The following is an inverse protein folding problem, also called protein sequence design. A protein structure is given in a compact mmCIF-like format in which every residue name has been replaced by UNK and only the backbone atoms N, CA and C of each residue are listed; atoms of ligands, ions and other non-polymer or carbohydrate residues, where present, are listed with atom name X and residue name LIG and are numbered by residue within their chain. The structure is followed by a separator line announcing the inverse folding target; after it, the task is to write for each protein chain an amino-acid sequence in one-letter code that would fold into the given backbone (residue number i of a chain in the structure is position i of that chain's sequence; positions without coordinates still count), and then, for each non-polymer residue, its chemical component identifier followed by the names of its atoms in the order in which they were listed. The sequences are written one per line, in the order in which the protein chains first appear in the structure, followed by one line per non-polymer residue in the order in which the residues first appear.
data_IF_571328999493
#
_entry.id   IF_571328999493
#
_cell.length_a   1.000
_cell.length_b   1.000
_cell.length_c   1.000
_cell.angle_alpha   90.00
_cell.angle_beta   90.00
_cell.angle_gamma   90.00
#
_symmetry.space_group_name_H-M   'P 1'
#
loop_
_entity.id
_entity.type
_entity.pdbx_description
1 polymer ?
#
# COMPACT_ATOMS: atom_id res chain seq x y z
N UNK A 1 7.40 -45.62 -8.84
CA UNK A 1 6.99 -45.61 -7.66
C UNK A 1 6.03 -43.85 -7.67
N UNK A 2 5.34 -43.56 -8.43
CA UNK A 2 4.62 -42.28 -8.74
C UNK A 2 3.68 -42.15 -7.33
N UNK A 3 4.26 -41.12 -6.32
CA UNK A 3 3.94 -40.61 -5.08
C UNK A 3 2.35 -39.38 -5.60
N UNK A 4 1.55 -40.33 -5.97
CA UNK A 4 0.26 -39.44 -5.83
C UNK A 4 -0.07 -38.41 -4.60
N UNK A 5 0.31 -37.34 -4.73
CA UNK A 5 0.07 -36.19 -3.69
C UNK A 5 -1.48 -35.86 -3.61
N UNK A 6 -1.40 -35.81 -2.21
CA UNK A 6 -3.17 -35.23 -1.78
C UNK A 6 -3.73 -34.30 -1.78
N UNK A 7 -4.60 -34.09 -2.17
CA UNK A 7 -5.21 -32.84 -2.68
C UNK A 7 -4.69 -31.56 -1.80
N UNK A 8 -5.02 -32.06 -0.43
CA UNK A 8 -4.28 -31.39 0.62
C UNK A 8 -2.91 -30.84 0.36
N UNK A 9 -2.01 -31.33 0.28
CA UNK A 9 -0.41 -31.34 -0.17
C UNK A 9 -0.14 -30.43 -1.53
N UNK A 10 -1.22 -30.39 -2.40
CA UNK A 10 -1.59 -29.46 -3.53
C UNK A 10 -1.84 -28.18 -3.27
N UNK A 11 -2.44 -28.16 -2.10
CA UNK A 11 -3.36 -26.97 -1.82
C UNK A 11 -2.18 -25.94 -1.11
N UNK A 12 -1.60 -26.59 -0.08
CA UNK A 12 -0.80 -26.36 0.33
C UNK A 12 0.73 -25.91 -0.33
N UNK A 13 1.44 -26.58 -1.43
CA UNK A 13 2.39 -25.79 -2.45
C UNK A 13 1.71 -24.73 -2.78
N UNK A 14 0.63 -24.79 -3.70
CA UNK A 14 -0.02 -23.81 -4.00
C UNK A 14 0.34 -22.19 -3.18
N UNK A 15 -0.33 -22.68 -1.96
CA UNK A 15 -0.34 -21.17 -0.96
C UNK A 15 1.09 -20.88 -0.73
N UNK A 16 2.03 -22.00 -0.76
CA UNK A 16 3.41 -21.74 -0.38
C UNK A 16 4.14 -20.62 -2.02
N UNK A 17 3.62 -21.30 -3.08
CA UNK A 17 3.91 -20.83 -4.75
C UNK A 17 3.86 -19.34 -4.61
N UNK A 18 2.52 -18.79 -4.31
CA UNK A 18 1.74 -17.59 -4.52
C UNK A 18 2.52 -16.79 -3.16
N UNK A 19 2.45 -17.20 -1.66
CA UNK A 19 3.41 -16.43 -1.01
C UNK A 19 5.03 -15.36 -1.73
N UNK A 20 5.57 -17.01 -2.36
CA UNK A 20 6.86 -16.78 -2.60
C UNK A 20 6.65 -15.62 -3.92
N UNK A 21 5.71 -15.90 -4.83
CA UNK A 21 5.58 -14.83 -5.56
C UNK A 21 5.06 -13.34 -5.32
N UNK A 22 4.28 -13.24 -4.18
CA UNK A 22 4.35 -12.13 -3.60
C UNK A 22 5.19 -11.02 -2.84
N UNK A 23 6.17 -11.83 -2.30
CA UNK A 23 7.10 -11.54 -1.58
C UNK A 23 8.58 -10.98 -2.83
N UNK A 24 8.59 -12.23 -3.61
CA UNK A 24 9.58 -11.74 -5.17
C UNK A 24 8.90 -10.23 -5.42
N UNK A 25 7.75 -9.80 -5.87
CA UNK A 25 6.87 -8.75 -6.65
C UNK A 25 7.22 -7.68 -4.99
N UNK A 26 6.90 -7.68 -4.07
CA UNK A 26 7.05 -6.60 -3.07
C UNK A 26 8.64 -6.20 -2.90
N UNK A 27 9.56 -7.46 -2.62
CA UNK A 27 11.45 -6.83 -3.12
C UNK A 27 11.34 -6.49 -3.92
N UNK A 28 10.82 -5.88 -5.31
CA UNK A 28 10.79 -5.80 -6.63
C UNK A 28 10.52 -4.04 -6.71
N UNK A 29 9.39 -4.15 -5.55
CA UNK A 29 8.75 -2.93 -5.21
C UNK A 29 9.47 -1.93 -4.59
N UNK A 30 9.92 -2.77 -3.73
CA UNK A 30 10.90 -1.78 -2.07
C UNK A 30 12.31 -1.33 -3.08
N UNK A 31 12.69 -2.67 -4.17
CA UNK A 31 13.60 -2.41 -4.95
C UNK A 31 13.79 -0.84 -5.52
N UNK A 32 12.98 -0.84 -6.33
CA UNK A 32 12.21 0.22 -7.43
C UNK A 32 12.19 1.41 -6.30
N UNK A 33 11.29 1.96 -5.11
CA UNK A 33 11.57 2.83 -4.61
C UNK A 33 12.76 3.19 -3.40
N UNK A 34 13.45 2.40 -3.41
CA UNK A 34 14.80 2.43 -3.32
C UNK A 34 15.82 3.09 -3.94
N UNK A 35 15.81 2.53 -5.19
CA UNK A 35 16.46 3.29 -6.06
C UNK A 35 15.57 4.92 -6.85
N UNK A 36 14.73 5.29 -6.46
CA UNK A 36 14.12 6.72 -6.64
C UNK A 36 14.44 7.24 -5.67
N UNK A 37 13.92 7.12 -4.47
CA UNK A 37 14.63 7.74 -3.49
C UNK A 37 16.48 7.82 -2.94
N UNK A 38 16.83 7.40 -3.82
CA UNK A 38 18.64 7.37 -3.82
C UNK A 38 18.74 8.65 -4.87
N UNK A 39 18.04 8.21 -5.94
CA UNK A 39 17.90 9.39 -7.05
C UNK A 39 17.54 10.64 -6.71
N UNK A 40 16.49 11.24 -5.70
CA UNK A 40 16.57 12.12 -4.84
C UNK A 40 17.47 12.78 -4.26
N UNK A 41 18.17 12.09 -3.28
CA UNK A 41 18.96 12.24 -2.59
C UNK A 41 20.44 12.65 -3.22
N UNK A 42 20.52 12.34 -4.48
CA UNK A 42 21.70 12.83 -5.60
C UNK A 42 21.39 13.82 -6.09
N UNK A 43 19.39 13.84 -6.49
CA UNK A 43 19.80 15.19 -7.38
C UNK A 43 19.34 16.19 -6.27
N UNK A 44 19.48 15.94 -4.35
CA UNK A 44 19.46 17.41 -3.87
C UNK A 44 20.69 18.32 -3.69
N UNK A 45 22.17 17.54 -4.24
CA UNK A 45 22.82 18.18 -4.75
C UNK A 45 22.82 19.57 -5.28
N UNK A 46 22.33 19.36 -6.62
CA UNK A 46 21.55 20.39 -7.60
C UNK A 46 21.20 22.02 -6.99
N UNK A 47 22.17 22.86 -8.12
CA UNK A 47 22.01 24.31 -7.71
C UNK A 47 19.96 24.79 -7.58
N UNK A 48 19.55 24.08 -8.80
CA UNK A 48 18.32 24.31 -8.81
C UNK A 48 17.18 23.31 -7.78
N UNK A 49 17.63 23.23 -6.49
CA UNK A 49 16.72 22.03 -5.78
C UNK A 49 16.35 23.12 -4.76
N UNK A 50 14.69 22.55 -4.49
CA UNK A 50 14.15 24.12 -3.61
C UNK A 50 14.35 23.18 -2.54
N UNK A 51 14.54 23.73 -1.24
CA UNK A 51 14.75 23.53 0.37
C UNK A 51 13.74 24.01 1.36
N UNK A 52 12.75 24.61 0.57
CA UNK A 52 11.97 25.20 1.85
C UNK A 52 10.88 24.94 1.00
N UNK A 53 10.49 23.28 0.81
CA UNK A 53 9.41 22.54 0.35
C UNK A 53 8.57 22.42 1.51
N UNK A 54 7.45 22.71 2.17
CA UNK A 54 6.78 22.23 3.47
C UNK A 54 6.25 21.01 2.96
N UNK A 55 5.88 20.10 3.84
CA UNK A 55 4.95 19.08 3.24
C UNK A 55 3.28 19.65 3.38
N UNK A 56 2.43 19.05 2.76
CA UNK A 56 1.38 19.33 3.19
C UNK A 56 0.79 18.35 3.84
N UNK A 57 -0.04 19.30 4.90
CA UNK A 57 -1.03 18.77 6.63
C UNK A 57 -2.06 17.40 5.85
N UNK A 58 -2.23 17.07 4.62
CA UNK A 58 -3.17 16.12 3.90
C UNK A 58 -2.54 15.06 3.90
N UNK A 59 -1.20 15.26 3.68
CA UNK A 59 -0.04 13.61 3.73
C UNK A 59 0.13 13.19 5.05
N UNK A 60 0.52 14.14 6.50
CA UNK A 60 0.26 13.24 7.51
C UNK A 60 -0.93 12.77 8.10
N UNK A 61 -2.19 13.58 7.69
CA UNK A 61 -3.31 12.94 8.30
C UNK A 61 -3.46 11.55 7.32
N UNK A 62 -3.09 11.57 6.00
CA UNK A 62 -3.17 10.48 5.50
C UNK A 62 -2.50 9.03 5.97
N UNK A 63 -1.20 9.70 6.10
CA UNK A 63 -0.32 8.34 7.27
C UNK A 63 -1.28 7.53 8.22
N UNK A 64 -1.76 8.87 9.05
CA UNK A 64 -2.85 8.35 10.82
C UNK A 64 -3.71 7.16 9.77
N UNK A 65 -4.73 7.56 8.73
CA UNK A 65 -5.25 6.94 8.45
C UNK A 65 -4.83 5.66 7.78
N UNK A 66 -3.90 5.15 7.01
CA UNK A 66 -3.49 3.95 6.29
C UNK A 66 -2.71 3.43 7.40
N UNK A 67 -2.58 3.87 8.75
CA UNK A 67 -2.06 3.17 10.05
C UNK A 67 -3.03 2.64 10.47
N UNK A 68 -4.22 3.00 10.89
CA UNK A 68 -5.66 2.86 11.12
C UNK A 68 -6.05 1.41 10.36
N UNK A 69 -5.59 1.95 8.95
CA UNK A 69 -6.29 0.94 7.75
C UNK A 69 -5.76 -0.60 8.08
N UNK A 70 -4.22 -0.58 8.59
CA UNK A 70 -3.51 -1.56 8.72
C UNK A 70 -3.76 -2.07 9.85
N UNK A 71 -4.15 -2.05 10.55
CA UNK A 71 -4.61 -2.65 11.64
C UNK A 71 -6.27 -3.29 11.59
N UNK A 72 -7.04 -2.04 11.40
CA UNK A 72 -8.79 -2.95 10.97
C UNK A 72 -8.33 -4.10 10.14
N UNK A 73 -7.54 -4.01 8.82
CA UNK A 73 -7.19 -5.43 8.06
C UNK A 73 -6.26 -6.46 8.81
N UNK A 74 -5.70 -6.13 10.37
CA UNK A 74 -4.93 -6.98 10.72
C UNK A 74 -6.11 -7.82 11.91
N UNK A 75 -7.03 -6.89 12.36
CA UNK A 75 -8.33 -7.82 12.83
C UNK A 75 -9.03 -8.23 11.89
N UNK A 76 -9.32 -7.97 11.62
CA UNK A 76 -10.32 -8.67 10.11
C UNK A 76 -9.83 -9.94 9.77
N UNK A 77 -8.47 -10.28 9.49
CA UNK A 77 -7.78 -11.60 9.77
C UNK A 77 -8.01 -12.16 10.88
N UNK A 78 -7.53 -11.56 12.28
CA UNK A 78 -8.01 -12.52 13.43
C UNK A 78 -9.57 -12.86 13.76
N UNK A 79 -10.14 -12.12 12.98
CA UNK A 79 -11.39 -12.13 13.44
C UNK A 79 -12.30 -13.07 12.62
N UNK A 80 -11.58 -13.99 11.12
CA UNK A 80 -11.89 -14.68 10.51
C UNK A 80 -11.39 -16.27 10.69
N UNK A 81 -10.44 -16.52 11.44
CA UNK A 81 -9.24 -17.13 11.89
C UNK A 81 -10.42 -17.98 13.38
N UNK A 82 -11.29 -17.15 14.24
CA UNK A 82 -12.25 -17.31 14.80
C UNK A 82 -13.80 -17.68 14.53
N UNK A 83 -13.79 -18.08 13.08
CA UNK A 83 -14.91 -17.84 11.77
C UNK A 83 -16.01 -16.55 12.12
N UNK A 84 -15.68 -15.83 13.01
CA UNK A 84 -16.77 -14.62 13.11
C UNK A 84 -16.83 -13.90 11.87
N UNK A 85 -18.00 -14.00 10.91
CA UNK A 85 -17.61 -13.43 9.86
C UNK A 85 -18.70 -11.92 9.87
N UNK A 86 -19.22 -11.41 10.94
CA UNK A 86 -20.09 -10.35 11.00
C UNK A 86 -19.26 -9.19 11.32
N UNK A 87 -17.84 -9.59 12.22
CA UNK A 87 -16.94 -8.75 12.37
C UNK A 87 -15.92 -8.78 11.40
N UNK A 88 -15.70 -9.63 10.45
CA UNK A 88 -14.26 -9.51 9.57
C UNK A 88 -15.38 -8.95 8.60
N UNK A 89 -16.27 -9.06 8.47
CA UNK A 89 -17.21 -8.06 6.87
C UNK A 89 -17.20 -6.63 7.28
N UNK A 90 -17.30 -6.79 8.76
CA UNK A 90 -17.18 -4.81 9.11
C UNK A 90 -15.64 -4.55 9.01
N UNK A 91 -14.99 -5.48 9.77
CA UNK A 91 -13.69 -4.65 9.46
C UNK A 91 -12.72 -4.87 8.09
N UNK A 92 -13.26 -5.47 7.13
CA UNK A 92 -12.66 -5.26 6.03
C UNK A 92 -13.37 -4.11 4.97
N UNK A 93 -14.68 -3.80 5.14
CA UNK A 93 -15.39 -2.48 4.62
C UNK A 93 -15.07 -1.55 5.37
N UNK A 94 -14.41 -1.46 6.76
CA UNK A 94 -13.71 -0.19 7.22
C UNK A 94 -12.44 0.06 6.93
N UNK A 95 -11.35 -0.76 6.91
CA UNK A 95 -10.56 -1.20 5.94
C UNK A 95 -10.63 -0.48 4.30
N UNK A 96 -11.81 -0.75 4.10
CA UNK A 96 -11.78 -0.29 2.72
C UNK A 96 -12.03 1.46 2.27
N UNK A 97 -12.99 1.89 3.24
CA UNK A 97 -13.36 2.89 3.59
C UNK A 97 -11.51 4.04 4.13
N UNK A 98 -11.32 3.65 4.83
CA UNK A 98 -9.89 4.13 5.37
C UNK A 98 -8.84 3.83 4.15
N UNK A 99 -8.66 3.21 3.06
CA UNK A 99 -8.07 3.27 1.62
C UNK A 99 -8.66 4.28 1.03
N UNK A 100 -10.17 4.28 0.85
CA UNK A 100 -10.66 5.67 0.20
C UNK A 100 -10.04 6.37 0.72
N UNK A 101 -10.51 7.06 1.79
CA UNK A 101 -10.17 8.21 2.49
C UNK A 101 -8.66 8.74 2.61
N UNK A 102 -7.72 7.41 2.17
CA UNK A 102 -6.90 7.83 2.00
C UNK A 102 -6.33 8.43 0.57
N UNK A 103 -6.51 7.76 -0.39
CA UNK A 103 -6.42 8.32 -1.43
C UNK A 103 -6.99 9.49 -1.74
N UNK A 104 -8.23 10.06 -1.45
CA UNK A 104 -9.13 11.47 -1.35
C UNK A 104 -8.15 11.93 -0.65
N UNK A 105 -6.83 11.67 0.27
CA UNK A 105 -6.19 12.60 0.84
C UNK A 105 -4.67 13.24 0.33
N UNK A 106 -4.86 12.05 -0.21
CA UNK A 106 -3.56 12.39 -1.12
C UNK A 106 -3.40 13.37 -2.40
N UNK A 107 -4.95 13.11 -3.29
CA UNK A 107 -5.02 14.20 -3.64
C UNK A 107 -5.49 15.73 -3.08
N UNK A 108 -5.78 15.74 -1.79
CA UNK A 108 -6.07 17.14 -1.25
C UNK A 108 -4.41 17.85 -1.08
N UNK A 109 -3.79 16.43 -0.31
CA UNK A 109 -2.57 17.37 -0.59
C UNK A 109 -1.49 17.50 -1.97
N UNK A 110 -2.17 17.25 -3.01
CA UNK A 110 -1.49 17.48 -4.27
C UNK A 110 -1.99 18.79 -4.73
N UNK A 111 -3.50 19.21 -4.57
CA UNK A 111 -4.41 20.74 -4.28
C UNK A 111 -3.55 21.41 -3.35
N UNK A 112 -2.86 20.98 -2.43
CA UNK A 112 -2.14 22.04 -1.03
C UNK A 112 -0.70 22.81 -1.70
N UNK A 113 0.13 21.13 -2.78
CA UNK A 113 1.05 21.34 -3.18
C UNK A 113 1.42 22.03 -4.46
N UNK A 114 -0.07 22.29 -4.97
CA UNK A 114 -0.33 23.52 -6.49
C UNK A 114 -0.51 25.10 -5.48
N UNK A 115 -1.41 25.28 -4.80
CA UNK A 115 -1.37 26.24 -4.16
C UNK A 115 -0.18 26.95 -3.59
N UNK A 116 0.58 25.73 -3.44
CA UNK A 116 2.17 26.44 -2.64
C UNK A 116 2.67 26.82 -3.99
N UNK A 117 2.62 26.54 -5.08
CA UNK A 117 3.83 26.71 -6.71
C UNK A 117 4.42 25.80 -6.90
N UNK A 118 4.10 24.80 -6.13
CA UNK A 118 4.81 23.25 -6.52
C UNK A 118 4.31 22.90 -7.34
N UNK A 119 4.30 22.56 -9.21
CA UNK A 119 4.01 22.03 -10.22
C UNK A 119 4.79 20.64 -10.37
N UNK A 120 4.03 19.66 -10.77
CA UNK A 120 4.38 18.40 -11.49
C UNK A 120 5.46 18.47 -12.86
N UNK A 121 4.73 19.49 -13.91
CA UNK A 121 5.55 20.00 -14.98
C UNK A 121 5.33 21.21 -15.42
N UNK A 122 6.38 21.74 -16.54
CA UNK A 122 6.06 22.69 -16.96
C UNK A 122 7.03 23.77 -16.62
N UNK A 123 7.24 25.06 -16.76
CA UNK A 123 8.07 26.19 -16.98
C UNK A 123 8.76 26.61 -15.16
N UNK A 124 7.32 26.15 -14.75
CA UNK A 124 7.48 26.52 -13.16
C UNK A 124 8.05 25.13 -12.21
N UNK A 125 7.71 24.04 -12.26
CA UNK A 125 8.09 22.72 -11.15
C UNK A 125 9.97 23.13 -11.62
N UNK A 126 9.71 22.51 -10.68
CA UNK A 126 11.56 21.90 -9.47
C UNK A 126 11.60 20.98 -9.67
N UNK A 127 13.00 19.85 -10.01
CA UNK A 127 13.02 18.79 -9.84
C UNK A 127 12.76 18.22 -8.46
N UNK A 128 12.98 18.71 -7.23
CA UNK A 128 12.42 18.28 -6.30
C UNK A 128 10.86 18.20 -6.23
N UNK A 129 10.01 19.10 -7.02
CA UNK A 129 8.07 18.71 -6.93
C UNK A 129 8.32 17.24 -7.76
N UNK A 130 8.96 17.70 -8.92
CA UNK A 130 8.36 16.59 -9.69
C UNK A 130 8.70 15.03 -9.45
N UNK A 131 9.94 14.80 -8.60
CA UNK A 131 10.52 13.91 -7.49
C UNK A 131 9.34 13.27 -6.62
N UNK A 132 8.80 14.16 -5.96
CA UNK A 132 7.95 14.01 -4.85
C UNK A 132 6.15 13.75 -5.83
N UNK A 133 6.04 13.96 -6.63
CA UNK A 133 4.68 13.72 -7.23
C UNK A 133 4.93 12.10 -7.79
N UNK A 134 6.32 12.39 -8.13
CA UNK A 134 6.38 10.73 -8.82
C UNK A 134 6.47 9.29 -7.43
N UNK A 135 6.83 9.55 -6.99
CA UNK A 135 7.12 9.00 -5.98
C UNK A 135 5.53 9.04 -5.20
N UNK A 136 5.07 9.57 -4.46
CA UNK A 136 3.39 9.50 -4.47
C UNK A 136 2.98 8.70 -5.75
N UNK A 137 2.23 9.51 -6.72
CA UNK A 137 1.53 8.90 -7.96
C UNK A 137 2.19 7.55 -7.90
N UNK A 138 3.45 7.00 -7.98
CA UNK A 138 3.73 5.49 -8.18
C UNK A 138 3.27 4.43 -7.29
N UNK A 139 3.43 4.91 -5.68
CA UNK A 139 2.76 4.74 -4.85
C UNK A 139 1.25 4.40 -4.61
N UNK A 140 0.60 5.49 -5.02
CA UNK A 140 -0.83 5.71 -5.52
C UNK A 140 -0.93 4.00 -6.73
N UNK A 141 -0.57 4.50 -7.45
CA UNK A 141 -0.79 3.29 -8.55
C UNK A 141 -0.44 1.58 -7.65
N UNK A 142 0.60 1.77 -6.68
CA UNK A 142 0.37 0.43 -5.94
C UNK A 142 -0.59 0.12 -5.20
N UNK A 143 -0.93 1.07 -4.08
CA UNK A 143 -2.19 1.23 -4.09
C UNK A 143 -3.82 0.91 -4.43
N UNK A 144 -3.92 1.44 -5.36
CA UNK A 144 -5.12 0.92 -6.56
C UNK A 144 -5.01 -0.30 -6.34
N UNK A 145 -3.83 -1.18 -7.09
CA UNK A 145 -3.49 -2.67 -6.62
C UNK A 145 -3.88 -3.34 -5.33
N UNK A 146 -3.65 -2.52 -4.85
CA UNK A 146 -4.26 -3.10 -3.00
C UNK A 146 -5.46 -2.88 -3.16
N UNK A 147 -6.43 -2.02 -3.41
CA UNK A 147 -7.70 -1.78 -3.26
C UNK A 147 -8.51 -2.63 -4.08
N UNK A 148 -8.26 -3.34 -5.30
CA UNK A 148 -8.53 -3.85 -6.07
C UNK A 148 -8.23 -5.57 -5.60
N UNK A 149 -7.08 -5.92 -4.71
CA UNK A 149 -6.86 -7.36 -3.77
C UNK A 149 -7.82 -7.21 -3.01
N UNK A 150 -8.11 -6.47 -2.43
CA UNK A 150 -8.92 -5.96 -1.09
C UNK A 150 -10.38 -6.08 -1.54
N UNK A 151 -10.96 -5.36 -2.51
CA UNK A 151 -12.01 -5.87 -3.22
C UNK A 151 -12.56 -7.26 -3.83
N UNK A 152 -11.48 -7.66 -4.10
CA UNK A 152 -11.83 -9.25 -4.45
C UNK A 152 -11.79 -10.12 -3.64
N UNK A 153 -11.15 -9.99 -2.28
CA UNK A 153 -11.32 -10.60 -0.98
C UNK A 153 -12.77 -9.97 0.04
N UNK A 154 -13.28 -8.96 -0.38
CA UNK A 154 -14.71 -8.82 0.02
C UNK A 154 -15.53 -9.40 -0.76
N UNK A 155 -15.24 -9.94 -2.04
CA UNK A 155 -15.95 -10.76 -2.87
C UNK A 155 -16.04 -12.41 -2.35
N UNK A 156 -14.41 -12.28 -2.59
CA UNK A 156 -14.81 -13.91 -1.64
C UNK A 156 -15.61 -14.21 -0.58
N UNK A 157 -14.98 -13.78 0.31
CA UNK A 157 -15.58 -13.13 1.66
C UNK A 157 -17.33 -13.20 1.45
N UNK A 158 -18.03 -12.36 0.78
CA UNK A 158 -19.56 -13.08 0.68
C UNK A 158 -19.97 -14.04 0.09
N UNK A 159 -19.23 -14.81 -0.85
CA UNK A 159 -19.01 -15.87 -1.44
C UNK A 159 -18.97 -16.98 -0.80
N UNK A 160 -18.47 -16.85 0.73
CA UNK A 160 -18.27 -17.87 1.66
C UNK A 160 -17.14 -18.60 1.53
N UNK A 161 -16.20 -18.44 0.64
CA UNK A 161 -15.17 -18.97 0.14
C UNK A 161 -13.91 -19.00 1.23
N UNK A 162 -13.90 -17.90 2.20
CA UNK A 162 -13.32 -17.86 3.90
C UNK A 162 -13.84 -18.79 4.84
N UNK A 163 -12.79 -19.46 5.54
CA UNK A 163 -13.57 -19.84 6.66
C UNK A 163 -11.92 -19.98 7.71
N UNK A 164 -12.20 -20.62 9.10
CA UNK A 164 -10.83 -20.52 9.40
C UNK A 164 -9.85 -21.48 9.39
N UNK A 165 -10.31 -22.59 8.40
CA UNK A 165 -8.97 -23.57 7.64
C UNK A 165 -8.31 -22.83 6.40
N UNK A 166 -9.19 -21.98 5.80
CA UNK A 166 -9.16 -21.39 4.61
C UNK A 166 -8.95 -20.02 3.96
N UNK A 167 -7.73 -19.59 4.88
CA UNK A 167 -7.34 -18.02 4.64
C UNK A 167 -6.36 -17.56 4.20
N UNK A 168 -5.82 -18.24 3.09
CA UNK A 168 -5.00 -18.57 2.36
C UNK A 168 -5.22 -16.26 1.66
N UNK A 169 -5.95 -16.26 0.98
CA UNK A 169 -6.63 -15.29 0.01
C UNK A 169 -6.49 -14.03 0.85
N UNK A 170 -6.92 -14.19 2.33
CA UNK A 170 -7.20 -12.83 3.20
C UNK A 170 -5.34 -12.39 3.36
N UNK A 171 -4.60 -13.71 4.03
CA UNK A 171 -3.62 -13.94 4.68
C UNK A 171 -2.29 -12.69 3.86
N UNK A 172 -2.38 -13.47 2.24
CA UNK A 172 -1.65 -12.34 0.87
C UNK A 172 -2.26 -11.04 0.61
N UNK A 173 -3.66 -10.86 0.85
CA UNK A 173 -3.89 -9.34 1.21
C UNK A 173 -3.66 -8.74 2.21
N UNK A 174 -3.19 -9.36 3.23
CA UNK A 174 -3.22 -8.50 4.36
C UNK A 174 -1.66 -8.37 5.12
N UNK A 175 -0.69 -8.95 3.72
CA UNK A 175 0.06 -9.16 3.28
C UNK A 175 0.97 -8.14 2.88
N UNK A 176 0.40 -8.23 1.33
CA UNK A 176 0.65 -6.96 0.23
C UNK A 176 0.24 -5.85 1.16
N UNK A 177 -1.26 -5.25 1.89
CA UNK A 177 -1.60 -4.14 2.24
C UNK A 177 -0.86 -3.59 3.38
N UNK A 178 -0.40 -4.21 4.61
CA UNK A 178 0.64 -4.21 5.18
C UNK A 178 2.07 -3.65 4.50
N UNK A 179 2.49 -4.07 3.83
CA UNK A 179 4.26 -3.80 2.81
C UNK A 179 3.29 -2.37 2.31
N UNK A 180 2.39 -2.26 1.31
CA UNK A 180 2.18 -0.59 0.97
C UNK A 180 2.51 0.21 2.10
N UNK A 181 1.46 -0.08 3.19
CA UNK A 181 1.27 1.25 4.57
C UNK A 181 2.82 1.26 5.07
N UNK A 182 3.63 0.18 5.11
CA UNK A 182 5.32 0.73 5.55
C UNK A 182 5.89 1.43 4.83
N UNK A 183 5.73 1.01 3.20
CA UNK A 183 6.51 1.58 2.52
C UNK A 183 5.64 3.49 2.02
N UNK A 184 4.72 3.12 2.70
CA UNK A 184 3.97 4.63 2.43
C UNK A 184 4.48 5.49 3.89
N UNK A 185 4.76 4.96 5.08
CA UNK A 185 5.23 6.00 6.47
C UNK A 185 6.88 5.63 6.03
N UNK A 186 7.42 4.74 5.37
CA UNK A 186 8.98 5.01 4.91
C UNK A 186 9.06 6.71 3.95
N UNK A 187 8.69 6.54 2.97
CA UNK A 187 8.13 7.58 1.51
C UNK A 187 7.96 9.08 2.81
N UNK A 188 7.15 8.58 3.36
CA UNK A 188 6.24 10.05 4.29
C UNK A 188 7.49 10.89 5.06
N UNK A 189 8.33 9.65 6.15
CA UNK A 189 9.23 10.27 6.63
C UNK A 189 10.45 10.18 5.71
N UNK A 190 10.43 9.73 4.66
CA UNK A 190 11.80 10.22 3.82
C UNK A 190 11.84 11.55 3.42
N UNK A 191 10.71 12.02 2.93
CA UNK A 191 10.26 13.40 2.10
C UNK A 191 9.96 14.28 3.45
N UNK A 192 9.69 13.59 4.69
CA UNK A 192 9.95 15.00 5.47
C UNK A 192 11.04 15.49 6.13
N UNK A 193 12.04 14.53 5.86
CA UNK A 193 13.16 14.33 6.98
C UNK A 193 14.47 15.25 5.70
N UNK A 194 14.50 14.82 4.31
CA UNK A 194 14.87 15.16 3.60
C UNK A 194 14.72 16.56 2.71
#
# INVERSE_FOLDING_TARGET
MTMTMTVQEHKQRQARSYKLLLLFAMISMFMMFAGLTSAYLVSSSRKDWVKDMILPQAFTFSTIVIILGSITFHLAKKAIEKDNRKRTTLLLLTTLGLGITFVILQFLGFNQLIEQGFFFTGSESSVTSSFLYVLTILHMAHLAGGILALLIIIYNHFKQKYNATQTTGIELGAMFWHFLDILWVYLFLFLYFV
#
